data_IF_061791618181
#
_entry.id   IF_061791618181
#
_cell.length_a   1.000
_cell.length_b   1.000
_cell.length_c   1.000
_cell.angle_alpha   90.00
_cell.angle_beta   90.00
_cell.angle_gamma   90.00
#
_symmetry.space_group_name_H-M   'P 1'
#
loop_
_entity.id
_entity.type
_entity.pdbx_description
1 polymer ?
#
# COMPACT_ATOMS: atom_id res chain seq x y z
N UNK A 1 -18.84 -2.86 21.12
CA UNK A 1 -18.32 -2.16 21.50
C UNK A 1 -18.37 -0.60 21.33
N UNK A 2 -18.33 0.09 21.94
CA UNK A 2 -18.64 1.81 21.69
C UNK A 2 -17.18 2.43 20.45
N UNK A 3 -17.94 2.97 19.73
CA UNK A 3 -17.17 3.50 18.78
C UNK A 3 -15.80 4.50 19.30
N UNK A 4 -16.30 5.23 19.81
CA UNK A 4 -15.11 5.93 20.79
C UNK A 4 -14.22 5.34 21.61
N UNK A 5 -14.43 3.86 22.23
CA UNK A 5 -13.46 2.88 22.75
C UNK A 5 -12.55 2.05 21.61
N UNK A 6 -13.38 1.78 20.40
CA UNK A 6 -13.19 0.51 19.32
C UNK A 6 -11.50 2.33 18.59
N UNK A 7 -12.07 3.09 18.30
CA UNK A 7 -10.70 4.12 17.82
C UNK A 7 -9.88 4.62 18.76
N UNK A 8 -10.15 4.93 20.35
CA UNK A 8 -8.80 5.26 21.18
C UNK A 8 -8.23 3.72 21.34
N UNK A 9 -8.81 2.48 20.99
CA UNK A 9 -7.89 1.51 20.92
C UNK A 9 -6.93 1.62 19.71
N UNK A 10 -7.66 1.49 18.34
CA UNK A 10 -7.32 0.98 17.21
C UNK A 10 -5.95 2.39 16.52
N UNK A 11 -6.11 3.35 16.80
CA UNK A 11 -5.52 4.73 16.58
C UNK A 11 -4.18 4.45 17.21
N UNK A 12 -2.81 5.19 16.57
CA UNK A 12 -1.79 5.22 17.65
C UNK A 12 -1.57 6.90 17.93
N UNK A 13 -2.02 8.02 16.69
CA UNK A 13 -1.95 9.26 16.61
C UNK A 13 -3.36 9.98 16.78
N UNK A 14 -3.47 11.19 16.85
CA UNK A 14 -4.44 11.81 16.53
C UNK A 14 -5.11 11.83 15.09
N UNK A 15 -4.65 12.06 14.51
CA UNK A 15 -4.06 11.87 12.29
C UNK A 15 -5.23 10.75 12.71
N UNK A 16 -4.27 9.33 12.85
CA UNK A 16 -5.00 7.84 12.49
C UNK A 16 -6.14 8.00 13.06
N UNK A 17 -6.41 8.21 14.14
CA UNK A 17 -8.10 8.16 14.83
C UNK A 17 -8.94 9.43 13.98
N UNK A 18 -8.59 10.22 13.14
CA UNK A 18 -9.32 10.99 12.54
C UNK A 18 -9.98 9.85 11.18
N UNK A 19 -8.82 9.38 10.31
CA UNK A 19 -8.71 8.44 9.15
C UNK A 19 -9.53 7.72 9.45
N UNK A 20 -8.93 7.26 10.71
CA UNK A 20 -10.17 5.50 11.00
C UNK A 20 -11.80 6.30 11.45
N UNK A 21 -12.02 7.28 11.90
CA UNK A 21 -13.07 7.50 11.98
C UNK A 21 -13.59 7.92 10.91
N UNK A 22 -13.01 8.47 9.55
CA UNK A 22 -13.92 8.47 8.41
C UNK A 22 -14.04 7.41 7.45
N UNK A 23 -13.26 6.31 8.03
CA UNK A 23 -13.58 4.92 7.29
C UNK A 23 -14.85 4.50 7.74
N UNK A 24 -14.90 4.70 9.04
CA UNK A 24 -15.95 4.03 9.66
C UNK A 24 -17.62 4.85 9.24
N UNK A 25 -17.50 6.33 9.16
CA UNK A 25 -18.45 7.15 8.60
C UNK A 25 -18.72 6.83 7.18
N UNK A 26 -18.23 6.38 6.28
CA UNK A 26 -18.26 5.66 5.21
C UNK A 26 -19.02 4.16 5.00
N UNK A 27 -18.36 3.74 6.13
CA UNK A 27 -18.96 2.58 5.84
C UNK A 27 -20.41 2.66 7.01
N UNK A 28 -20.72 3.55 7.75
CA UNK A 28 -22.11 3.57 8.17
C UNK A 28 -22.73 4.58 7.11
N UNK A 29 -22.37 5.26 6.45
CA UNK A 29 -23.60 5.78 5.31
C UNK A 29 -23.89 4.96 4.37
N UNK A 30 -22.44 3.95 3.87
CA UNK A 30 -23.18 2.93 3.18
C UNK A 30 -24.27 2.37 3.40
N UNK A 31 -23.95 2.17 4.94
CA UNK A 31 -25.39 0.91 5.67
C UNK A 31 -26.58 1.84 5.68
N UNK A 32 -26.89 3.01 6.16
CA UNK A 32 -27.89 3.55 6.56
C UNK A 32 -28.44 4.51 4.66
N UNK A 33 -28.04 4.20 3.93
CA UNK A 33 -28.37 5.10 2.69
C UNK A 33 -28.48 3.66 1.66
N UNK A 34 -28.11 2.83 1.61
CA UNK A 34 -28.20 1.41 1.24
C UNK A 34 -27.25 1.99 -0.37
N UNK A 35 -26.12 2.82 -0.45
CA UNK A 35 -25.96 3.12 -1.36
C UNK A 35 -24.05 2.91 -1.13
N UNK A 36 -23.31 2.56 -2.63
CA UNK A 36 -21.66 2.52 -2.21
C UNK A 36 -21.19 3.91 -1.43
N UNK A 37 -20.21 3.16 -0.83
CA UNK A 37 -19.29 4.81 -0.69
C UNK A 37 -17.77 4.32 -0.74
N UNK A 38 -16.81 4.92 -0.97
CA UNK A 38 -15.38 4.86 -0.99
C UNK A 38 -15.00 5.61 -0.40
N UNK A 39 -13.59 5.30 0.66
CA UNK A 39 -12.41 6.19 1.11
C UNK A 39 -11.90 6.61 0.09
N UNK A 40 -11.04 8.07 0.52
CA UNK A 40 -9.61 8.56 -0.27
C UNK A 40 -8.97 7.15 -0.57
N UNK A 41 -7.28 7.42 -1.14
CA UNK A 41 -6.67 6.61 -1.20
C UNK A 41 -5.93 6.58 -0.03
N UNK A 42 -5.32 5.45 0.49
CA UNK A 42 -5.09 4.92 1.80
C UNK A 42 -3.63 4.75 0.81
N UNK A 43 -2.55 4.95 2.00
CA UNK A 43 -1.04 4.05 1.87
C UNK A 43 -1.03 2.74 2.82
N UNK A 44 -0.51 1.59 2.22
CA UNK A 44 -0.32 0.47 2.95
C UNK A 44 -0.68 -0.28 4.77
N UNK A 45 -0.07 1.31 5.14
CA UNK A 45 -0.08 1.04 6.29
C UNK A 45 -1.53 1.70 6.84
N UNK A 46 -2.18 2.85 6.57
CA UNK A 46 -3.28 3.02 6.97
C UNK A 46 -4.50 2.49 5.91
N UNK A 47 -4.12 1.77 5.19
CA UNK A 47 -5.23 0.76 5.09
C UNK A 47 -4.92 -1.10 5.61
N UNK A 48 -4.02 -1.28 6.24
CA UNK A 48 -3.76 -2.40 7.23
C UNK A 48 -4.71 -1.90 8.29
N UNK A 49 -4.38 -0.37 9.09
CA UNK A 49 -4.86 0.17 10.07
C UNK A 49 -6.37 -0.01 10.08
N UNK A 50 -6.71 0.21 8.76
CA UNK A 50 -8.25 0.40 8.61
C UNK A 50 -8.74 -1.16 8.80
N UNK A 51 -8.20 -2.20 8.46
CA UNK A 51 -8.65 -3.43 7.79
C UNK A 51 -8.59 -3.82 9.57
N UNK A 52 -7.88 -3.42 10.26
CA UNK A 52 -7.79 -4.30 12.01
C UNK A 52 -8.95 -3.63 12.72
N UNK A 53 -9.18 -2.35 12.30
CA UNK A 53 -10.53 -1.54 12.92
C UNK A 53 -11.71 -2.47 12.63
N UNK A 54 -11.70 -2.31 11.16
CA UNK A 54 -13.01 -3.04 10.80
C UNK A 54 -13.27 -4.72 11.38
N UNK A 55 -12.01 -5.68 11.47
CA UNK A 55 -11.87 -6.61 12.34
C UNK A 55 -12.47 -6.45 13.52
N UNK A 56 -11.91 -5.47 14.38
CA UNK A 56 -12.12 -5.60 15.60
C UNK A 56 -13.51 -4.60 15.60
N UNK A 57 -14.30 -4.36 14.65
CA UNK A 57 -16.15 -3.90 14.76
C UNK A 57 -16.79 -4.98 14.07
N UNK A 58 -15.88 -5.71 14.32
CA UNK A 58 -16.85 -7.30 13.95
C UNK A 58 -17.32 -7.05 12.32
N UNK A 59 -16.86 -5.92 11.35
CA UNK A 59 -17.14 -6.04 10.18
C UNK A 59 -15.78 -6.99 9.03
N UNK A 60 -16.42 -8.18 8.80
CA UNK A 60 -15.77 -8.92 7.74
C UNK A 60 -15.96 -8.91 6.26
N UNK A 61 -16.81 -8.56 6.07
CA UNK A 61 -17.80 -8.55 4.55
C UNK A 61 -18.35 -7.58 4.00
N UNK A 62 -18.50 -6.89 2.88
CA UNK A 62 -19.58 -6.03 2.67
C UNK A 62 -18.53 -4.60 1.88
N UNK A 63 -17.24 -5.06 1.20
CA UNK A 63 -16.09 -4.18 1.14
C UNK A 63 -15.04 -4.84 0.72
N UNK A 64 -14.60 -4.04 -0.36
CA UNK A 64 -13.60 -4.58 -1.54
C UNK A 64 -12.30 -3.17 -1.00
N UNK A 65 -11.12 -3.57 -1.67
CA UNK A 65 -10.03 -2.69 -1.21
C UNK A 65 -9.58 -2.93 -2.57
N UNK A 66 -9.36 -1.82 -3.36
CA UNK A 66 -8.88 -1.30 -5.02
C UNK A 66 -8.06 -0.28 -4.74
N UNK A 67 -7.13 -0.46 -5.69
CA UNK A 67 -6.20 0.30 -6.26
C UNK A 67 -5.66 0.86 -7.63
N UNK A 68 -6.84 0.26 -8.43
CA UNK A 68 -7.10 0.16 -10.08
C UNK A 68 -6.29 -0.69 -10.89
N UNK A 69 -5.36 -1.41 -10.06
CA UNK A 69 -4.85 -2.65 -10.55
C UNK A 69 -4.81 -3.74 -9.59
N UNK A 70 -3.88 -4.81 -10.13
CA UNK A 70 -3.51 -5.87 -9.06
C UNK A 70 -2.41 -5.60 -8.50
N UNK A 71 -1.99 -5.78 -7.13
CA UNK A 71 -0.42 -5.75 -6.32
C UNK A 71 -0.68 -3.83 -5.79
N UNK A 72 -2.11 -2.91 -6.49
CA UNK A 72 -1.37 -2.03 -6.12
C UNK A 72 -1.28 -1.53 -4.51
N UNK A 73 -0.07 -0.33 -4.22
CA UNK A 73 0.23 0.03 -3.06
C UNK A 73 -0.91 0.56 -2.62
N UNK A 74 -1.28 1.59 -3.05
CA UNK A 74 -2.25 2.63 -2.44
C UNK A 74 -3.46 2.35 -3.10
N UNK A 75 -4.65 2.27 -2.14
CA UNK A 75 -6.02 1.24 -2.43
C UNK A 75 -6.95 2.28 -1.58
N UNK A 76 -8.02 2.26 -1.98
CA UNK A 76 -9.54 2.77 -1.84
C UNK A 76 -10.10 1.88 -0.72
N UNK A 77 -11.00 1.75 0.00
CA UNK A 77 -11.97 0.55 0.69
C UNK A 77 -13.22 1.52 -0.28
N UNK A 78 -13.79 0.16 -1.15
CA UNK A 78 -15.19 0.53 -1.32
C UNK A 78 -16.07 -0.55 -0.75
N UNK A 79 -17.24 0.06 0.37
CA UNK A 79 -18.55 -0.15 1.04
C UNK A 79 -19.30 -0.88 0.20
N UNK A 80 -20.04 -1.63 0.01
CA UNK A 80 -21.03 -2.23 -0.84
C UNK A 80 -22.48 -2.51 -0.44
N UNK A 81 -23.33 -1.82 -0.41
CA UNK A 81 -24.79 -2.08 -0.23
C UNK A 81 -24.96 -3.48 -0.36
N UNK A 82 -25.98 -3.92 0.53
CA UNK A 82 -26.68 -5.55 0.47
C UNK A 82 -27.37 -6.01 -1.08
N UNK A 83 -27.10 -5.03 -1.74
CA UNK A 83 -27.71 -5.58 -3.13
C UNK A 83 -26.86 -5.64 -3.81
N UNK A 84 -25.11 -5.21 -3.58
CA UNK A 84 -24.25 -5.47 -4.60
C UNK A 84 -23.25 -5.85 -3.98
N UNK A 85 -22.68 -7.02 -5.11
CA UNK A 85 -21.67 -8.40 -4.80
C UNK A 85 -20.13 -7.77 -5.34
N UNK A 86 -20.11 -7.22 -6.22
CA UNK A 86 -18.45 -6.98 -6.78
C UNK A 86 -18.58 -4.84 -6.42
N UNK A 87 -17.02 -4.65 -5.90
CA UNK A 87 -17.19 -3.18 -6.02
C UNK A 87 -17.04 -2.55 -7.93
N UNK A 88 -17.68 -1.33 -7.74
CA UNK A 88 -17.45 -0.73 -8.96
C UNK A 88 -16.76 0.68 -8.69
N UNK A 89 -15.30 0.79 -9.01
CA UNK A 89 -14.15 1.47 -8.93
C UNK A 89 -14.59 2.93 -9.96
N UNK A 90 -15.34 2.67 -10.96
CA UNK A 90 -15.59 3.30 -12.65
C UNK A 90 -15.46 5.01 -11.97
N UNK A 91 -16.42 5.25 -10.75
CA UNK A 91 -16.88 6.73 -10.76
C UNK A 91 -15.78 7.27 -9.68
N UNK A 92 -14.52 6.37 -9.09
CA UNK A 92 -13.85 6.80 -8.27
C UNK A 92 -12.85 7.27 -8.40
N UNK A 93 -12.21 6.01 -9.43
CA UNK A 93 -10.16 6.45 -9.88
C UNK A 93 -11.07 7.01 -11.42
N UNK A 94 -10.15 7.49 -11.94
CA UNK A 94 -9.24 7.83 -13.16
C UNK A 94 -8.05 7.51 -13.56
N UNK A 95 -7.92 7.14 -14.67
CA UNK A 95 -6.54 6.84 -14.99
C UNK A 95 -5.61 7.94 -15.73
N UNK A 96 -4.91 8.60 -15.95
CA UNK A 96 -4.11 9.37 -16.54
C UNK A 96 -2.64 8.93 -16.90
N UNK A 97 -2.20 8.89 -18.00
CA UNK A 97 -1.31 8.54 -19.14
C UNK A 97 -0.31 10.34 -18.94
N UNK A 98 0.88 10.91 -18.18
CA UNK A 98 2.05 11.72 -18.58
C UNK A 98 3.01 11.25 -19.32
N UNK A 99 2.88 11.74 -20.84
CA UNK A 99 4.24 11.02 -21.22
C UNK A 99 5.03 12.45 -21.31
N UNK A 100 6.77 12.32 -21.86
CA UNK A 100 7.76 13.07 -21.96
C UNK A 100 8.29 12.84 -23.11
N UNK A 101 9.28 13.91 -23.75
CA UNK A 101 10.03 13.26 -24.64
C UNK A 101 11.57 12.57 -23.92
N UNK A 102 11.92 11.71 -25.34
CA UNK A 102 12.18 10.37 -24.56
C UNK A 102 13.73 10.57 -24.04
N UNK A 103 14.67 12.38 -24.57
CA UNK A 103 15.67 12.52 -23.53
C UNK A 103 15.28 12.47 -21.87
N UNK A 104 13.99 12.52 -21.60
CA UNK A 104 13.89 13.30 -20.43
C UNK A 104 13.71 12.00 -19.23
N UNK A 105 13.61 11.97 -17.86
CA UNK A 105 13.86 11.03 -17.60
C UNK A 105 13.40 11.41 -15.72
N UNK A 106 12.49 11.67 -15.28
CA UNK A 106 11.89 12.47 -14.44
C UNK A 106 11.46 11.27 -14.11
N UNK A 107 11.77 11.36 -12.24
CA UNK A 107 11.48 10.28 -11.29
C UNK A 107 10.82 10.35 -10.73
N UNK A 108 9.98 9.30 -10.25
CA UNK A 108 8.99 8.86 -9.33
C UNK A 108 8.77 10.17 -8.09
N UNK A 109 10.13 10.21 -7.71
CA UNK A 109 10.50 11.47 -6.94
C UNK A 109 9.33 12.99 -7.30
N UNK A 110 10.57 13.34 -8.51
CA UNK A 110 10.09 14.51 -9.42
C UNK A 110 8.51 14.61 -9.95
N UNK A 111 7.91 13.40 -9.95
CA UNK A 111 6.39 13.87 -10.81
C UNK A 111 5.18 13.73 -9.23
N UNK A 112 5.72 12.91 -8.55
CA UNK A 112 5.42 13.15 -7.17
C UNK A 112 5.35 14.59 -6.78
N UNK A 113 6.57 15.43 -6.56
CA UNK A 113 6.74 16.91 -5.79
C UNK A 113 6.26 17.66 -6.51
N UNK A 114 6.26 17.37 -7.97
CA UNK A 114 5.36 18.34 -9.00
C UNK A 114 3.73 19.00 -8.68
N UNK A 115 2.96 17.03 -8.48
CA UNK A 115 1.20 17.21 -8.12
C UNK A 115 1.30 17.61 -6.87
N UNK A 116 2.65 17.66 -5.77
CA UNK A 116 1.98 18.41 -4.74
C UNK A 116 2.35 19.46 -4.45
N UNK A 117 3.34 20.40 -5.55
CA UNK A 117 4.08 21.73 -5.51
C UNK A 117 2.46 22.38 -6.14
N UNK A 118 1.42 21.86 -7.12
CA UNK A 118 0.14 22.14 -7.27
C UNK A 118 -1.01 22.01 -6.74
N UNK A 119 -0.60 21.85 -5.12
CA UNK A 119 -1.92 21.77 -4.11
C UNK A 119 -2.75 20.38 -4.21
N UNK A 120 -1.94 19.37 -4.41
CA UNK A 120 -2.76 17.97 -4.94
C UNK A 120 -2.77 17.33 -3.89
N UNK A 121 -3.75 17.07 -2.61
CA UNK A 121 -3.75 16.29 -2.11
C UNK A 121 -2.93 15.28 -1.87
N UNK A 122 -2.45 14.36 -0.89
CA UNK A 122 -1.57 12.67 -1.33
C UNK A 122 -2.84 11.89 -1.20
N UNK A 123 -3.76 12.25 -0.70
CA UNK A 123 -4.92 10.96 -0.09
C UNK A 123 -5.67 10.94 -1.76
N UNK A 124 -5.64 11.92 -2.41
CA UNK A 124 -6.53 11.49 -3.60
C UNK A 124 -5.41 11.20 -5.06
N UNK A 125 -4.04 10.42 -4.69
CA UNK A 125 -3.47 10.03 -5.83
C UNK A 125 -3.17 8.78 -5.12
N UNK A 126 -3.62 7.90 -6.45
CA UNK A 126 -3.36 5.83 -5.95
C UNK A 126 -1.40 6.10 -6.37
N UNK A 127 -0.89 5.66 -6.92
CA UNK A 127 0.52 4.65 -7.35
C UNK A 127 0.47 5.73 -8.74
N UNK A 128 1.66 5.89 -8.75
CA UNK A 128 2.51 6.65 -10.15
C UNK A 128 3.17 5.49 -10.79
N UNK A 129 2.60 4.80 -11.63
CA UNK A 129 3.48 4.06 -12.60
C UNK A 129 4.54 4.06 -13.21
N UNK A 130 5.91 4.55 -13.42
CA UNK A 130 6.41 4.94 -14.06
C UNK A 130 6.81 4.57 -15.24
N UNK A 131 7.60 4.57 -16.50
CA UNK A 131 7.95 3.50 -17.57
C UNK A 131 8.81 4.30 -18.45
N UNK A 132 9.38 3.57 -19.19
CA UNK A 132 10.04 4.95 -20.37
C UNK A 132 8.97 5.16 -21.07
N UNK A 133 9.50 7.12 -20.85
CA UNK A 133 8.73 8.09 -21.68
C UNK A 133 7.81 8.45 -21.40
N UNK A 134 7.11 7.73 -19.99
CA UNK A 134 6.07 8.21 -19.54
C UNK A 134 5.64 7.78 -17.93
N UNK A 135 4.47 8.22 -17.25
CA UNK A 135 4.12 7.68 -16.37
C UNK A 135 2.44 7.43 -15.84
N UNK A 136 2.10 6.52 -16.01
CA UNK A 136 0.56 5.94 -15.32
C UNK A 136 0.01 6.15 -14.16
N UNK A 137 -0.91 7.05 -13.89
CA UNK A 137 -1.49 7.77 -12.71
C UNK A 137 -2.98 7.24 -12.42
N UNK A 138 -2.62 6.55 -11.21
CA UNK A 138 -4.44 6.28 -10.99
C UNK A 138 -4.52 7.64 -9.75
N UNK A 139 -5.99 8.03 -10.03
CA UNK A 139 -6.57 9.28 -9.50
C UNK A 139 -7.67 9.06 -8.78
N UNK A 140 -8.14 10.28 -8.03
CA UNK A 140 -9.42 10.27 -7.46
C UNK A 140 -10.12 11.01 -8.57
N UNK A 141 -11.48 10.30 -9.01
CA UNK A 141 -12.08 11.20 -10.17
C UNK A 141 -11.77 12.73 -9.77
N UNK A 142 -12.63 12.91 -8.90
CA UNK A 142 -12.38 14.63 -8.53
C UNK A 142 -11.61 15.62 -8.57
N UNK A 143 -10.07 14.87 -8.64
CA UNK A 143 -8.99 15.88 -8.76
C UNK A 143 -8.46 15.43 -10.64
N UNK A 144 -8.95 14.76 -11.35
CA UNK A 144 -8.12 14.01 -12.86
C UNK A 144 -8.21 15.15 -13.60
N UNK A 145 -9.86 15.89 -13.91
CA UNK A 145 -9.77 16.93 -14.66
C UNK A 145 -8.72 18.22 -14.36
N UNK A 146 -9.17 18.58 -13.30
CA UNK A 146 -7.84 19.69 -12.66
C UNK A 146 -6.17 19.27 -13.08
N UNK A 147 -5.80 17.83 -12.89
CA UNK A 147 -4.49 17.70 -13.36
C UNK A 147 -4.54 17.85 -14.59
N UNK A 148 -5.73 17.50 -15.99
CA UNK A 148 -5.86 17.34 -17.46
C UNK A 148 -5.48 18.85 -17.58
N UNK A 149 -5.73 19.11 -16.94
CA UNK A 149 -6.07 21.27 -17.38
C UNK A 149 -4.79 21.63 -17.08
N UNK A 150 -4.15 21.84 -16.14
CA UNK A 150 -2.98 22.11 -14.99
C UNK A 150 -1.68 21.66 -14.86
N UNK A 151 -1.57 19.91 -14.83
CA UNK A 151 -0.36 19.83 -14.86
C UNK A 151 1.15 19.22 -15.82
N UNK A 152 1.41 20.36 -16.37
CA UNK A 152 2.32 20.73 -17.60
C UNK A 152 3.59 20.27 -17.78
N UNK A 153 4.23 19.83 -16.27
CA UNK A 153 5.28 19.89 -16.23
C UNK A 153 5.54 19.07 -14.71
N UNK A 154 6.68 18.45 -14.64
CA UNK A 154 7.46 18.14 -13.50
C UNK A 154 9.24 18.46 -13.52
N UNK A 155 9.49 19.49 -12.63
CA UNK A 155 10.74 20.00 -12.58
C UNK A 155 10.31 20.84 -13.92
N UNK A 156 12.00 20.59 -14.79
CA UNK A 156 12.44 20.86 -15.97
C UNK A 156 11.78 20.37 -17.26
N UNK A 157 11.21 19.34 -16.66
CA UNK A 157 9.95 18.14 -17.71
C UNK A 157 9.05 18.46 -18.53
N UNK A 158 8.24 18.74 -19.20
CA UNK A 158 7.26 19.46 -19.89
C UNK A 158 6.26 17.93 -20.10
N UNK A 159 5.24 18.18 -19.52
CA UNK A 159 4.37 16.64 -19.51
C UNK A 159 3.42 16.95 -20.47
N UNK A 160 2.97 16.27 -21.35
CA UNK A 160 1.54 15.70 -21.94
C UNK A 160 0.71 14.74 -21.31
N UNK A 161 -0.49 15.26 -21.12
CA UNK A 161 -1.44 14.42 -20.08
C UNK A 161 -2.33 14.33 -20.80
N UNK A 162 -3.16 12.58 -20.44
CA UNK A 162 -4.21 12.21 -21.62
C UNK A 162 -5.22 11.31 -20.50
N UNK A 163 -6.28 11.17 -20.50
CA UNK A 163 -6.92 9.93 -19.91
C UNK A 163 -6.68 8.97 -20.32
N UNK A 164 -7.25 7.56 -20.02
CA UNK A 164 -6.42 6.36 -20.41
C UNK A 164 -7.61 5.43 -19.76
N UNK A 165 -7.83 4.04 -20.56
CA UNK A 165 -9.07 3.41 -19.82
C UNK A 165 -7.80 2.18 -19.08
N UNK A 166 -8.74 1.80 -17.74
CA UNK A 166 -7.87 0.85 -16.91
C UNK A 166 -6.86 -0.49 -18.08
N UNK A 167 -7.55 -0.73 -18.87
CA UNK A 167 -6.90 -1.96 -20.19
C UNK A 167 -5.99 -1.76 -20.54
N UNK A 168 -5.70 0.10 -20.64
CA UNK A 168 -4.15 0.63 -20.96
C UNK A 168 -3.60 0.76 -20.11
N UNK A 169 -3.36 0.65 -18.91
CA UNK A 169 -2.48 0.82 -17.68
C UNK A 169 -1.16 0.00 -18.03
N UNK A 170 -0.05 0.75 -18.06
CA UNK A 170 1.13 0.18 -18.05
C UNK A 170 1.52 -0.20 -16.47
N UNK A 171 1.56 -1.45 -15.83
CA UNK A 171 1.77 -1.57 -14.88
C UNK A 171 3.64 -2.41 -14.76
N UNK A 172 4.51 -1.33 -14.31
CA UNK A 172 5.98 -2.04 -14.66
C UNK A 172 6.49 -3.08 -13.59
N UNK A 173 6.67 -4.46 -14.44
CA UNK A 173 7.34 -5.27 -13.71
C UNK A 173 8.37 -5.10 -12.53
N UNK A 174 7.49 -5.29 -11.49
CA UNK A 174 8.43 -5.42 -9.97
C UNK A 174 9.85 -6.37 -10.26
N UNK A 175 10.48 -5.50 -10.26
CA UNK A 175 12.02 -6.80 -10.19
C UNK A 175 12.24 -7.06 -8.59
N UNK A 176 11.86 -8.48 -8.68
CA UNK A 176 11.93 -9.42 -7.34
C UNK A 176 13.05 -10.04 -7.17
N UNK A 177 13.75 -10.15 -6.30
CA UNK A 177 15.19 -11.27 -6.57
C UNK A 177 14.01 -12.26 -5.07
N UNK A 178 14.38 -13.58 -5.57
CA UNK A 178 14.45 -14.71 -4.65
C UNK A 178 14.95 -14.86 -4.14
N UNK A 179 14.63 -15.20 -2.83
CA UNK A 179 15.87 -15.83 -1.72
C UNK A 179 15.46 -17.11 -1.18
N UNK A 180 15.55 -18.23 -1.34
CA UNK A 180 15.57 -19.32 -0.39
C UNK A 180 16.28 -19.59 0.66
N UNK A 181 16.01 -19.84 2.08
CA UNK A 181 16.79 -20.26 3.22
C UNK A 181 15.99 -20.94 3.96
N UNK A 182 16.57 -21.04 5.16
CA UNK A 182 15.98 -22.44 6.08
C UNK A 182 16.26 -20.98 7.53
N UNK A 183 15.02 -21.91 8.63
CA UNK A 183 15.09 -20.68 9.78
C UNK A 183 15.06 -21.71 10.61
N UNK A 184 15.76 -21.85 12.04
CA UNK A 184 14.95 -22.72 12.94
C UNK A 184 13.81 -22.59 13.75
N UNK A 185 13.42 -21.20 13.84
CA UNK A 185 12.12 -20.43 14.21
C UNK A 185 11.72 -19.54 13.20
N UNK A 186 10.29 -18.99 13.04
CA UNK A 186 9.86 -18.04 12.22
C UNK A 186 9.59 -17.04 12.96
N UNK A 187 10.72 -16.49 13.54
CA UNK A 187 11.11 -15.09 14.32
C UNK A 187 10.96 -14.12 13.55
N UNK A 188 10.44 -13.24 13.84
CA UNK A 188 11.31 -11.84 12.83
C UNK A 188 12.54 -11.49 12.78
N UNK A 189 13.55 -11.54 13.67
CA UNK A 189 14.71 -11.83 13.28
C UNK A 189 15.69 -12.39 12.88
N UNK A 190 15.42 -13.38 12.90
CA UNK A 190 15.62 -14.85 11.90
C UNK A 190 15.30 -14.31 10.10
N UNK A 191 13.71 -13.96 10.02
CA UNK A 191 13.49 -13.77 8.54
C UNK A 191 14.20 -12.96 8.16
N UNK A 192 14.36 -11.65 8.91
CA UNK A 192 14.77 -10.10 8.66
C UNK A 192 16.05 -10.91 8.29
N UNK A 193 17.00 -11.44 9.12
CA UNK A 193 18.31 -11.43 8.56
C UNK A 193 18.72 -12.38 7.29
N UNK A 194 17.51 -13.28 6.92
CA UNK A 194 17.66 -13.94 5.91
C UNK A 194 17.03 -12.68 4.51
N UNK A 195 16.25 -12.36 4.85
CA UNK A 195 15.93 -11.38 3.88
C UNK A 195 17.00 -9.88 3.20
N UNK A 196 17.19 -10.04 4.33
CA UNK A 196 17.88 -8.59 4.14
C UNK A 196 19.97 -9.47 3.64
N UNK A 197 20.06 -10.47 4.05
CA UNK A 197 21.81 -11.12 3.80
C UNK A 197 21.95 -10.36 4.91
N UNK A 198 21.58 -10.44 5.83
CA UNK A 198 22.53 -10.03 7.50
C UNK A 198 22.81 -10.71 8.80
N UNK A 199 23.85 -10.12 9.67
CA UNK A 199 23.58 -11.64 10.73
C UNK A 199 22.88 -11.14 11.36
N UNK A 200 22.27 -12.46 12.18
CA UNK A 200 20.59 -12.69 13.31
C UNK A 200 20.90 -11.06 14.24
N UNK A 201 21.80 -11.23 15.13
CA UNK A 201 22.51 -10.12 16.06
C UNK A 201 22.22 -8.60 15.14
N UNK A 202 22.60 -8.26 13.80
CA UNK A 202 22.28 -6.69 13.00
C UNK A 202 21.11 -6.61 13.33
N UNK A 203 19.85 -7.61 12.51
CA UNK A 203 18.53 -7.92 12.14
C UNK A 203 17.98 -7.43 13.92
N UNK A 204 18.64 -7.87 14.94
CA UNK A 204 17.29 -7.62 16.70
C UNK A 204 18.02 -6.51 16.73
N UNK A 205 19.34 -5.69 16.30
CA UNK A 205 19.58 -4.28 16.48
C UNK A 205 18.78 -3.54 15.93
N UNK A 206 18.21 -3.86 14.42
CA UNK A 206 17.96 -3.02 13.93
C UNK A 206 16.15 -2.94 14.09
N UNK A 207 15.81 -4.01 14.63
CA UNK A 207 14.58 -4.37 15.33
C UNK A 207 14.34 -3.58 16.72
N UNK A 208 15.54 -3.43 17.65
CA UNK A 208 14.84 -3.02 18.75
C UNK A 208 14.89 -1.73 18.33
N UNK A 209 15.21 -0.97 17.12
CA UNK A 209 15.97 0.73 16.88
C UNK A 209 15.00 0.71 16.65
N UNK A 210 13.65 -0.05 16.11
CA UNK A 210 12.27 0.88 15.62
C UNK A 210 12.94 1.01 14.04
N UNK A 211 13.24 0.43 13.61
CA UNK A 211 13.76 0.60 11.86
C UNK A 211 12.97 -0.65 11.02
N UNK A 212 12.86 -1.70 11.72
CA UNK A 212 12.04 -2.42 11.02
C UNK A 212 10.30 -2.56 11.08
N UNK A 213 9.63 -2.62 10.28
CA UNK A 213 8.38 -3.22 10.01
C UNK A 213 7.96 -3.96 9.45
N UNK A 214 7.04 -4.79 10.16
CA UNK A 214 5.82 -6.00 10.06
C UNK A 214 4.91 -5.45 9.37
N UNK A 215 4.44 -5.66 8.18
CA UNK A 215 2.83 -5.64 7.51
C UNK A 215 2.61 -4.04 7.52
N UNK A 216 3.87 -2.94 7.35
CA UNK A 216 3.51 -1.56 7.63
C UNK A 216 3.47 -1.19 9.03
N UNK A 217 4.01 -2.08 10.03
CA UNK A 217 3.89 -1.53 11.22
C UNK A 217 5.35 -1.81 12.05
N UNK A 218 5.51 -0.77 12.86
CA UNK A 218 6.65 -0.71 13.77
C UNK A 218 7.08 -1.88 15.14
N UNK A 219 7.71 -2.50 14.35
CA UNK A 219 7.99 -3.92 15.45
C UNK A 219 9.42 -3.74 15.97
N UNK A 220 9.43 -3.79 17.43
CA UNK A 220 10.58 -3.36 18.26
C UNK A 220 11.24 -4.75 18.87
N UNK A 221 9.88 -6.09 19.08
CA UNK A 221 10.43 -7.65 19.67
C UNK A 221 11.23 -8.20 18.47
N UNK A 222 12.26 -8.89 18.45
CA UNK A 222 13.01 -10.09 17.90
C UNK A 222 12.34 -11.07 17.67
N UNK A 223 11.70 -11.26 18.61
CA UNK A 223 10.92 -12.65 19.13
C UNK A 223 9.06 -12.43 17.92
N UNK A 224 8.94 -11.68 17.72
CA UNK A 224 7.76 -11.11 16.89
C UNK A 224 7.21 -12.69 16.02
N UNK A 225 6.42 -13.41 15.52
CA UNK A 225 5.71 -14.44 14.95
C UNK A 225 6.07 -13.79 13.44
N UNK A 226 6.59 -14.55 12.44
CA UNK A 226 6.39 -14.38 11.09
C UNK A 226 5.34 -15.17 10.24
N UNK A 227 4.62 -15.06 9.20
CA UNK A 227 4.04 -16.08 8.90
C UNK A 227 4.12 -15.93 7.03
N UNK A 228 3.50 -16.44 6.20
CA UNK A 228 3.28 -16.36 5.01
C UNK A 228 2.26 -15.01 4.39
N UNK A 229 3.06 -14.74 3.54
CA UNK A 229 2.12 -12.83 3.09
C UNK A 229 2.72 -12.18 4.25
N UNK A 230 3.33 -12.16 4.88
CA UNK A 230 4.06 -11.11 5.75
C UNK A 230 4.77 -10.19 4.98
N UNK A 231 4.34 -8.63 4.67
CA UNK A 231 5.41 -8.05 4.26
C UNK A 231 6.63 -7.40 5.55
N UNK A 232 7.84 -7.69 5.50
CA UNK A 232 9.03 -6.90 6.26
C UNK A 232 9.80 -5.95 5.72
N UNK A 233 9.87 -4.85 6.18
CA UNK A 233 10.59 -3.72 5.20
C UNK A 233 11.76 -3.24 6.94
N UNK A 234 12.60 -2.52 5.82
CA UNK A 234 13.70 -1.87 7.06
C UNK A 234 14.37 -0.66 6.26
N UNK A 235 14.04 0.52 7.20
CA UNK A 235 14.59 1.68 6.58
C UNK A 235 16.16 1.79 6.08
N UNK A 236 15.80 2.16 4.64
CA UNK A 236 17.61 2.37 3.81
C UNK A 236 17.58 0.49 3.56
N UNK A 237 16.77 -0.03 3.51
CA UNK A 237 17.32 -1.31 2.83
C UNK A 237 16.20 -2.46 1.71
N UNK A 238 15.05 -1.75 2.20
CA UNK A 238 13.83 -1.94 1.08
C UNK A 238 12.93 -3.11 1.71
N UNK A 239 12.48 -3.61 1.23
CA UNK A 239 11.18 -4.71 1.26
C UNK A 239 11.70 -5.93 1.41
N UNK A 240 10.52 -7.02 1.88
CA UNK A 240 10.46 -8.09 1.28
C UNK A 240 9.41 -8.82 1.45
N UNK A 241 8.70 -9.87 1.09
CA UNK A 241 7.72 -10.61 1.22
C UNK A 241 7.90 -11.83 2.19
N UNK A 242 7.58 -12.95 2.74
CA UNK A 242 7.60 -14.09 3.04
C UNK A 242 6.30 -14.76 1.85
N UNK A 243 6.98 -15.68 1.16
CA UNK A 243 6.12 -15.66 -0.13
C UNK A 243 5.25 -17.13 0.01
N UNK A 244 6.30 -18.17 0.46
CA UNK A 244 6.23 -19.32 1.10
C UNK A 244 6.82 -19.30 2.17
N UNK A 245 6.14 -20.54 3.47
CA UNK A 245 6.69 -21.20 4.55
C UNK A 245 6.64 -22.37 3.75
N UNK A 246 7.49 -23.01 3.65
CA UNK A 246 7.91 -24.79 3.75
C UNK A 246 7.86 -25.54 4.29
N UNK A 247 7.59 -27.06 4.40
CA UNK A 247 8.14 -27.62 5.43
C UNK A 247 9.69 -27.61 6.37
N UNK A 248 9.55 -28.82 7.24
CA UNK A 248 10.77 -28.95 7.85
C UNK A 248 11.89 -29.24 6.96
N UNK A 249 13.22 -29.00 6.92
CA UNK A 249 14.27 -29.57 7.13
C UNK A 249 14.53 -30.88 7.48
N UNK A 250 15.68 -31.71 7.13
CA UNK A 250 15.57 -32.92 7.72
C UNK A 250 16.75 -32.82 9.04
N UNK A 251 16.85 -31.38 9.16
CA UNK A 251 17.76 -31.05 10.28
C UNK A 251 16.77 -29.94 11.19
N UNK A 252 15.04 -30.21 11.05
CA UNK A 252 14.53 -29.70 11.86
C UNK A 252 14.22 -28.11 11.66
N UNK A 253 14.72 -27.78 10.52
CA UNK A 253 14.48 -26.05 10.27
C UNK A 253 13.36 -25.55 9.42
N UNK A 254 12.73 -24.91 9.36
CA UNK A 254 12.03 -24.28 8.44
C UNK A 254 11.97 -23.79 7.15
N UNK A 255 11.80 -24.40 5.56
CA UNK A 255 11.87 -23.63 4.14
C UNK A 255 10.96 -22.68 4.28
N UNK A 256 12.09 -20.75 3.86
CA UNK A 256 11.45 -19.57 3.32
C UNK A 256 11.35 -19.64 1.86
N UNK A 257 10.54 -19.18 1.73
CA UNK A 257 11.03 -18.37 0.26
C UNK A 257 10.90 -16.96 0.37
N UNK A 258 11.56 -15.91 0.38
CA UNK A 258 11.47 -14.44 0.54
C UNK A 258 11.16 -13.82 -1.21
N UNK A 259 10.69 -12.80 -1.36
CA UNK A 259 10.58 -12.08 -2.70
C UNK A 259 11.20 -10.64 -1.99
N UNK A 260 12.25 -10.23 -2.39
CA UNK A 260 13.20 -9.02 -2.11
C UNK A 260 12.96 -7.95 -3.29
N UNK A 261 11.85 -6.92 -3.17
CA UNK A 261 12.17 -5.86 -3.88
C UNK A 261 13.13 -5.16 -4.19
N UNK A 262 13.33 -4.52 -5.59
CA UNK A 262 14.70 -4.15 -5.94
C UNK A 262 14.63 -2.49 -6.12
#
# INVERSE_FOLDING_TARGET
MDRRSLLDRAAKSAEERVLLGHILDKYDQCRQRNLPTNTAFLSPAEAQGARDLLRAAAIHEGFALLGGYEGAERRMFFFLPDWQEEADASDAMVFLRAAWHESEHPTHRDLLGSLMALGVERETLGDILVSEGSADLIVSAGVAQYLLDNWTGAGRTALRLTAIGADALRVPEQKVKEIRDTVATLRLDAVTAAGFSMSRGKAAELIAAGRVQKNYREVTKGDASVAQGDVISARGLGKFEVAEVGGLSKKGRTGILLRRYL
#
